data_IF_757611214886
#
_entry.id   IF_757611214886
#
_cell.length_a   1.000
_cell.length_b   1.000
_cell.length_c   1.000
_cell.angle_alpha   90.00
_cell.angle_beta   90.00
_cell.angle_gamma   90.00
#
_symmetry.space_group_name_H-M   'P 1'
#
loop_
_entity.id
_entity.type
_entity.pdbx_description
1 polymer ?
#
# COMPACT_ATOMS: atom_id res chain seq x y z
N UNK A 1 -23.00 -3.58 1.49
CA UNK A 1 -23.09 -4.50 1.34
C UNK A 1 -21.70 -5.79 1.66
N UNK A 2 -22.47 -7.37 1.41
CA UNK A 2 -20.87 -7.93 2.05
C UNK A 2 -20.42 -8.08 0.52
N UNK A 3 -18.81 -7.77 0.46
CA UNK A 3 -18.13 -7.32 -0.77
C UNK A 3 -17.70 -9.07 -1.45
N UNK A 4 -18.43 -9.38 -2.36
CA UNK A 4 -18.02 -11.08 -2.74
C UNK A 4 -17.08 -11.20 -4.27
N UNK A 5 -17.50 -9.73 -5.20
CA UNK A 5 -16.68 -10.01 -6.42
C UNK A 5 -16.23 -8.46 -6.61
N UNK A 6 -15.43 -8.50 -7.72
CA UNK A 6 -14.89 -7.26 -8.22
C UNK A 6 -15.35 -6.03 -8.33
N UNK A 7 -16.79 -6.83 -8.81
CA UNK A 7 -17.83 -5.32 -8.82
C UNK A 7 -18.53 -4.67 -7.41
N UNK A 8 -18.67 -5.82 -6.77
CA UNK A 8 -19.33 -5.32 -5.52
C UNK A 8 -17.84 -4.51 -4.50
N UNK A 9 -16.66 -4.74 -5.03
CA UNK A 9 -15.58 -4.09 -4.25
C UNK A 9 -15.68 -2.54 -4.78
N UNK A 10 -16.02 -2.27 -6.60
CA UNK A 10 -16.19 -1.26 -7.14
C UNK A 10 -17.35 -0.50 -6.70
N UNK A 11 -17.92 -1.03 -5.96
CA UNK A 11 -19.27 -0.59 -5.90
C UNK A 11 -19.45 -0.27 -4.34
N UNK A 12 -18.41 -0.76 -3.57
CA UNK A 12 -18.86 -0.97 -2.25
C UNK A 12 -18.82 0.86 -1.51
N UNK A 13 -18.31 2.03 -2.19
CA UNK A 13 -18.17 3.06 -1.54
C UNK A 13 -19.01 4.38 -2.10
N UNK A 14 -19.76 3.28 -3.59
CA UNK A 14 -20.88 4.45 -3.92
C UNK A 14 -21.81 4.98 -3.29
N UNK A 15 -22.42 4.20 -2.17
CA UNK A 15 -23.77 4.82 -1.49
C UNK A 15 -23.00 5.87 -0.64
N UNK A 16 -23.47 7.12 -0.48
CA UNK A 16 -23.18 8.22 0.15
C UNK A 16 -23.03 7.81 1.78
N UNK A 17 -23.99 6.83 1.95
CA UNK A 17 -24.33 6.05 3.68
C UNK A 17 -22.68 5.56 3.93
N UNK A 18 -21.50 4.76 2.78
CA UNK A 18 -20.79 4.71 2.97
C UNK A 18 -19.70 5.78 3.60
N UNK A 19 -19.66 7.22 3.37
CA UNK A 19 -19.02 7.82 3.60
C UNK A 19 -18.67 7.75 4.98
N UNK A 20 -18.79 7.22 6.05
CA UNK A 20 -18.68 6.84 7.30
C UNK A 20 -17.14 5.81 7.33
N UNK A 21 -17.42 4.99 6.55
CA UNK A 21 -16.12 3.88 6.37
C UNK A 21 -14.84 4.92 6.17
N UNK A 22 -14.74 6.07 5.79
CA UNK A 22 -13.49 7.29 5.81
C UNK A 22 -13.19 7.95 7.20
N UNK A 23 -13.97 7.60 8.17
CA UNK A 23 -13.97 8.87 9.75
C UNK A 23 -12.58 8.28 10.51
N UNK A 24 -11.98 7.43 9.98
CA UNK A 24 -10.80 7.39 10.86
C UNK A 24 -9.51 7.68 10.22
N UNK A 25 -9.59 8.15 8.54
CA UNK A 25 -8.39 9.40 7.94
C UNK A 25 -8.47 10.88 8.51
N UNK A 26 -10.17 11.13 9.08
CA UNK A 26 -10.30 12.19 9.90
C UNK A 26 -10.08 12.46 11.73
N UNK A 27 -9.93 11.35 11.79
CA UNK A 27 -10.43 10.82 13.58
C UNK A 27 -8.71 10.43 14.26
N UNK A 28 -7.80 10.76 13.20
CA UNK A 28 -6.74 10.66 13.89
C UNK A 28 -6.05 11.07 15.03
N UNK A 29 -5.36 10.58 16.31
CA UNK A 29 -4.81 10.94 17.31
C UNK A 29 -3.64 11.48 17.03
N UNK A 30 -2.91 11.49 16.36
CA UNK A 30 -1.95 12.27 15.74
C UNK A 30 -1.93 12.73 14.11
N UNK A 31 -2.73 14.38 14.19
CA UNK A 31 -1.95 15.01 13.24
C UNK A 31 -0.88 15.49 13.14
N UNK A 32 0.03 15.86 12.15
CA UNK A 32 1.02 16.94 12.68
C UNK A 32 1.19 17.99 11.37
N UNK A 33 1.28 18.90 11.65
CA UNK A 33 1.42 19.51 10.25
C UNK A 33 2.10 19.37 9.03
N UNK A 34 2.20 19.57 7.91
CA UNK A 34 2.51 19.25 6.62
C UNK A 34 3.73 19.90 6.78
N UNK A 35 4.23 21.20 7.35
CA UNK A 35 5.26 22.08 7.12
C UNK A 35 6.61 21.43 8.42
N UNK A 36 5.86 20.36 9.91
CA UNK A 36 6.21 19.92 10.46
C UNK A 36 7.39 18.46 9.86
N UNK A 37 6.47 17.86 8.77
CA UNK A 37 7.19 16.94 8.22
C UNK A 37 8.07 17.44 7.34
N UNK A 38 9.02 16.34 7.82
CA UNK A 38 10.88 16.61 7.43
C UNK A 38 11.08 16.06 5.89
N UNK A 39 10.83 16.68 5.03
CA UNK A 39 11.48 16.90 3.37
C UNK A 39 12.79 15.87 3.38
N UNK A 40 12.56 14.84 2.62
CA UNK A 40 13.92 13.68 2.01
C UNK A 40 14.86 15.06 1.19
N UNK A 41 15.81 14.97 1.70
CA UNK A 41 17.56 15.75 1.28
C UNK A 41 17.59 15.02 -0.15
N UNK A 42 17.17 14.19 -0.18
CA UNK A 42 17.54 12.66 -1.45
C UNK A 42 16.31 12.02 -2.17
N UNK A 43 16.18 12.14 -3.21
CA UNK A 43 15.06 11.33 -3.54
C UNK A 43 15.23 10.33 -4.71
N UNK A 44 16.44 10.25 -4.56
CA UNK A 44 16.96 9.14 -5.57
C UNK A 44 16.69 7.52 -4.74
N UNK A 45 16.42 6.67 -6.06
CA UNK A 45 16.06 5.43 -6.19
C UNK A 45 17.20 4.65 -4.81
N UNK A 46 18.16 5.06 -4.70
CA UNK A 46 19.88 4.36 -4.02
C UNK A 46 19.57 5.04 -2.70
N UNK A 47 18.73 6.41 -2.41
CA UNK A 47 18.32 6.59 -0.80
C UNK A 47 16.78 5.57 -0.77
N UNK A 48 15.91 5.41 -1.73
CA UNK A 48 14.72 4.81 -1.36
C UNK A 48 15.19 3.34 -0.96
N UNK A 49 15.85 2.92 -1.86
CA UNK A 49 16.32 1.03 -1.60
C UNK A 49 16.97 0.72 -0.34
N UNK A 50 17.75 2.01 -0.10
CA UNK A 50 18.98 1.99 1.62
C UNK A 50 17.72 2.03 3.24
N UNK A 51 16.60 3.25 2.87
CA UNK A 51 15.52 3.03 3.78
C UNK A 51 14.80 1.93 3.93
N UNK A 52 14.20 1.10 2.92
CA UNK A 52 13.95 -0.20 2.48
C UNK A 52 14.62 -1.55 3.13
N UNK A 53 16.21 -1.10 3.03
CA UNK A 53 16.79 -2.46 3.66
C UNK A 53 17.07 -2.02 4.90
N UNK A 54 17.17 -0.74 5.36
CA UNK A 54 17.63 -0.59 6.40
C UNK A 54 16.22 -0.85 7.59
N UNK A 55 14.64 -0.98 6.95
CA UNK A 55 13.81 -1.49 7.45
C UNK A 55 13.69 -2.85 7.83
N UNK A 56 14.68 -3.51 7.47
CA UNK A 56 15.02 -5.09 7.41
C UNK A 56 13.85 -5.72 6.07
N UNK A 57 13.69 -4.96 5.37
CA UNK A 57 12.76 -5.31 3.97
C UNK A 57 13.83 -5.79 2.90
N UNK A 58 14.00 -6.86 2.57
CA UNK A 58 14.53 -7.43 1.21
C UNK A 58 13.57 -7.21 -0.47
N UNK A 59 14.86 -6.11 -0.95
CA UNK A 59 13.78 -6.10 -2.28
C UNK A 59 14.85 -6.90 -3.57
N UNK A 60 14.39 -7.76 -4.13
CA UNK A 60 14.58 -8.22 -5.85
C UNK A 60 13.93 -6.88 -6.91
N UNK A 61 14.98 -6.86 -7.65
CA UNK A 61 14.53 -6.06 -8.59
C UNK A 61 14.90 -7.05 -9.93
N UNK A 62 13.94 -7.06 -11.01
CA UNK A 62 13.97 -7.74 -11.94
C UNK A 62 13.61 -7.01 -13.51
N UNK A 63 14.53 -6.35 -14.03
CA UNK A 63 14.52 -6.11 -15.80
C UNK A 63 13.39 -6.79 -16.47
N UNK A 64 12.20 -5.60 -16.61
CA UNK A 64 11.16 -7.17 -17.48
C UNK A 64 10.75 -5.51 -18.69
N UNK A 65 12.07 -5.00 -19.46
CA UNK A 65 11.61 -4.49 -20.27
C UNK A 65 11.37 -5.29 -21.65
N UNK A 66 10.47 -5.15 -22.49
CA UNK A 66 10.72 -5.77 -23.71
C UNK A 66 11.15 -4.97 -24.98
N UNK A 67 11.26 -6.00 -25.86
CA UNK A 67 12.38 -5.78 -27.16
C UNK A 67 12.33 -4.54 -27.29
N UNK A 68 10.86 -4.10 -27.70
CA UNK A 68 9.89 -3.01 -28.33
C UNK A 68 10.14 -1.62 -27.37
N UNK A 69 9.70 -2.11 -26.43
CA UNK A 69 10.32 -1.12 -25.27
C UNK A 69 11.69 -0.60 -25.15
N UNK A 70 12.83 -1.33 -25.50
CA UNK A 70 14.24 -1.46 -25.11
C UNK A 70 14.73 -0.25 -26.12
N UNK A 71 14.06 -0.16 -27.83
CA UNK A 71 14.03 0.69 -28.89
C UNK A 71 14.41 2.31 -28.24
N UNK A 72 13.47 2.33 -27.52
CA UNK A 72 13.46 4.22 -26.66
C UNK A 72 14.22 3.74 -25.52
N UNK A 73 13.78 5.11 -24.71
CA UNK A 73 14.77 5.64 -23.68
C UNK A 73 14.29 4.82 -22.34
N UNK A 74 13.69 4.18 -22.58
CA UNK A 74 12.36 3.78 -21.44
C UNK A 74 13.01 2.00 -21.30
N UNK A 75 12.98 2.01 -19.72
CA UNK A 75 12.90 0.72 -18.89
C UNK A 75 11.58 0.12 -18.11
N UNK A 76 11.54 -0.87 -17.74
CA UNK A 76 10.47 -1.52 -17.19
C UNK A 76 10.77 -2.07 -16.29
N UNK A 77 11.13 -1.79 -14.75
CA UNK A 77 11.42 -2.73 -13.66
C UNK A 77 10.01 -3.39 -12.87
N UNK A 78 10.26 -4.82 -12.11
CA UNK A 78 9.10 -5.22 -11.41
C UNK A 78 10.29 -5.33 -10.22
N UNK A 79 9.94 -4.89 -9.05
CA UNK A 79 10.23 -4.90 -7.53
C UNK A 79 9.14 -5.83 -6.91
N UNK A 80 9.94 -6.65 -5.95
CA UNK A 80 9.45 -7.82 -5.34
C UNK A 80 10.13 -7.60 -3.94
N UNK A 81 9.26 -7.02 -2.96
CA UNK A 81 9.40 -6.90 -1.69
C UNK A 81 8.42 -7.53 -0.67
N UNK A 82 9.02 -8.79 -0.79
CA UNK A 82 7.99 -9.62 0.15
C UNK A 82 7.56 -9.14 1.97
N UNK A 83 8.26 -8.47 2.34
CA UNK A 83 8.09 -7.81 3.87
C UNK A 83 7.23 -6.74 3.76
N UNK A 84 6.86 -5.62 2.41
CA UNK A 84 6.17 -5.04 2.58
C UNK A 84 4.43 -5.38 2.84
N UNK A 85 3.41 -4.31 3.13
CA UNK A 85 1.81 -4.95 3.10
C UNK A 85 1.51 -4.41 1.64
N UNK A 86 0.84 -5.26 0.99
CA UNK A 86 0.42 -5.08 -0.30
C UNK A 86 -0.84 -4.63 -0.09
N UNK A 87 -1.47 -3.64 -0.75
CA UNK A 87 -2.78 -3.53 -0.76
C UNK A 87 -3.70 -4.13 -1.98
N UNK A 88 -4.86 -5.25 -1.70
CA UNK A 88 -5.69 -5.83 -2.28
C UNK A 88 -7.43 -5.54 -2.73
N UNK A 89 -7.10 -5.94 -3.85
CA UNK A 89 -8.31 -5.71 -4.28
C UNK A 89 -9.28 -7.24 -4.81
N UNK A 90 -10.49 -6.99 -3.84
CA UNK A 90 -11.87 -8.27 -4.32
C UNK A 90 -11.35 -8.52 -2.63
N UNK A 91 -12.54 -9.54 -2.70
CA UNK A 91 -13.08 -10.42 -1.46
C UNK A 91 -12.11 -11.50 -1.52
N UNK A 92 -11.71 -11.77 -0.60
CA UNK A 92 -11.03 -12.96 0.09
C UNK A 92 -9.03 -13.02 -0.39
N UNK A 93 -9.07 -11.85 -0.97
CA UNK A 93 -7.43 -11.18 -1.32
C UNK A 93 -6.58 -10.70 -0.06
N UNK A 94 -7.00 -10.63 1.10
CA UNK A 94 -6.48 -10.26 1.83
C UNK A 94 -4.90 -10.62 2.34
N UNK A 95 -3.69 -9.48 2.50
CA UNK A 95 -2.61 -10.47 2.71
C UNK A 95 -2.44 -10.13 4.47
N UNK A 96 -3.33 -11.37 5.21
CA UNK A 96 -3.74 -11.25 6.77
C UNK A 96 -2.30 -11.37 7.21
N UNK A 97 -1.35 -12.38 6.51
CA UNK A 97 -1.03 -13.57 6.85
C UNK A 97 0.82 -12.60 7.14
N UNK A 98 1.11 -10.92 6.68
CA UNK A 98 2.10 -10.82 7.08
C UNK A 98 2.64 -10.27 8.55
N UNK A 99 4.09 -10.80 8.72
CA UNK A 99 4.35 -10.33 9.72
C UNK A 99 4.68 -8.90 10.16
N UNK A 100 4.44 -8.08 9.34
CA UNK A 100 4.37 -6.60 9.51
C UNK A 100 2.97 -6.67 10.53
N UNK A 101 2.00 -6.58 9.51
CA UNK A 101 0.58 -6.48 10.07
C UNK A 101 0.39 -7.42 11.25
N UNK A 102 0.72 -8.53 11.49
CA UNK A 102 0.78 -9.16 12.56
C UNK A 102 0.96 -8.44 13.94
N UNK A 103 1.98 -7.72 13.86
CA UNK A 103 3.15 -7.22 14.64
C UNK A 103 2.23 -6.17 15.15
N UNK A 104 1.31 -5.45 14.17
CA UNK A 104 0.79 -4.33 14.51
C UNK A 104 -0.51 -4.70 15.29
N UNK A 105 -1.28 -5.74 14.99
CA UNK A 105 -2.48 -6.27 15.46
C UNK A 105 -2.30 -6.67 17.13
N UNK A 106 -0.98 -7.62 17.31
CA UNK A 106 -0.72 -7.69 18.67
C UNK A 106 -0.42 -6.62 19.26
N UNK A 107 0.13 -5.51 18.95
CA UNK A 107 0.48 -4.36 19.57
C UNK A 107 -1.29 -3.16 20.15
N UNK A 108 -2.35 -3.97 19.84
CA UNK A 108 -3.74 -3.36 19.84
C UNK A 108 -4.28 -3.12 19.17
N UNK A 109 -3.74 -2.97 17.62
CA UNK A 109 -4.22 -1.93 16.92
C UNK A 109 -5.57 -2.95 15.81
N UNK A 110 -6.40 -2.27 16.19
CA UNK A 110 -7.64 -2.65 15.06
C UNK A 110 -7.46 -3.02 13.46
N UNK A 111 -7.47 -4.28 12.87
CA UNK A 111 -7.70 -3.71 11.38
C UNK A 111 -8.63 -3.16 10.92
N UNK A 112 -8.94 -2.31 9.88
CA UNK A 112 -9.79 -2.09 9.15
C UNK A 112 -10.64 -3.39 8.17
N UNK A 113 -12.05 -3.55 8.76
CA UNK A 113 -12.25 -4.70 8.01
C UNK A 113 -13.33 -4.60 7.17
N UNK A 114 -13.25 -2.74 6.44
CA UNK A 114 -13.33 -2.32 5.04
C UNK A 114 -12.55 -2.76 3.93
N UNK A 115 -12.93 -2.99 2.59
CA UNK A 115 -12.33 -3.21 1.70
C UNK A 115 -11.53 -1.69 1.08
N UNK A 116 -10.11 -2.03 0.54
CA UNK A 116 -9.48 -0.81 0.32
C UNK A 116 -10.57 0.27 -0.63
N UNK A 117 -10.23 1.80 -0.81
CA UNK A 117 -11.19 2.25 -1.76
C UNK A 117 -10.56 2.68 -3.09
N UNK A 118 -9.85 2.04 -3.31
CA UNK A 118 -8.84 2.16 -4.54
C UNK A 118 -8.95 0.95 -5.23
N UNK A 119 -9.58 1.06 -6.64
CA UNK A 119 -9.47 0.26 -7.36
C UNK A 119 -8.77 0.84 -8.81
#
# INVERSE_FOLDING_TARGET
GEVRTLLDHALFYAPAERAVAFDWLRSTRHAVDVTELAEPTDLSLAECARRVEAAGVRVAVVDVTSPDVALGPFRVVRALAPGLQPLHIGAGFEHLANPRLKALASGGVVLNSDPHPLC
#
